data_IF_281056961343
#
_entry.id   IF_281056961343
#
_cell.length_a   1.000
_cell.length_b   1.000
_cell.length_c   1.000
_cell.angle_alpha   90.00
_cell.angle_beta   90.00
_cell.angle_gamma   90.00
#
_symmetry.space_group_name_H-M   'P 1'
#
loop_
_entity.id
_entity.type
_entity.pdbx_description
1 polymer ?
#
# COMPACT_ATOMS: atom_id res chain seq x y z
N UNK A 1 -2.31 -45.44 54.37
CA UNK A 1 -3.90 -44.79 54.54
C UNK A 1 -3.61 -43.56 53.27
N UNK A 2 -2.23 -42.96 54.19
CA UNK A 2 -1.92 -41.37 53.42
C UNK A 2 -1.51 -41.68 51.90
N UNK A 3 -0.98 -42.59 52.02
CA UNK A 3 0.10 -42.82 50.43
C UNK A 3 -1.56 -43.05 49.25
N UNK A 4 -2.62 -43.30 49.44
CA UNK A 4 -3.56 -43.38 48.81
C UNK A 4 -4.72 -42.28 48.51
N UNK A 5 -4.52 -41.36 50.20
CA UNK A 5 -5.31 -40.23 49.84
C UNK A 5 -4.23 -39.13 49.40
N UNK A 6 -3.10 -39.48 49.04
CA UNK A 6 -1.83 -38.56 48.04
C UNK A 6 -2.31 -38.60 46.47
N UNK A 7 -2.81 -39.98 46.44
CA UNK A 7 -3.17 -40.14 44.37
C UNK A 7 -4.48 -39.97 44.34
N UNK A 8 -5.16 -40.07 45.23
CA UNK A 8 -6.64 -39.23 44.87
C UNK A 8 -6.81 -38.10 44.70
N UNK A 9 -5.52 -37.13 45.51
CA UNK A 9 -5.72 -35.60 45.34
C UNK A 9 -4.71 -35.28 44.50
N UNK A 10 -3.62 -36.11 43.91
CA UNK A 10 -3.10 -36.17 42.64
C UNK A 10 -3.95 -36.69 41.59
N UNK A 11 -5.23 -36.99 41.66
CA UNK A 11 -5.90 -37.28 39.98
C UNK A 11 -6.99 -36.12 40.50
N UNK A 12 -7.10 -35.90 40.99
CA UNK A 12 -8.25 -34.56 41.06
C UNK A 12 -7.45 -33.33 40.41
N UNK A 13 -6.21 -32.95 41.11
CA UNK A 13 -5.52 -31.76 40.12
C UNK A 13 -5.65 -31.75 38.53
N UNK A 14 -5.52 -33.12 38.05
CA UNK A 14 -5.15 -33.77 36.94
C UNK A 14 -6.61 -33.42 36.06
N UNK A 15 -7.61 -33.53 36.79
CA UNK A 15 -9.10 -33.53 36.34
C UNK A 15 -9.13 -31.97 36.00
N UNK A 16 -9.09 -30.85 36.17
CA UNK A 16 -9.06 -29.66 36.07
C UNK A 16 -8.78 -29.04 34.81
N UNK A 17 -7.88 -29.48 34.43
CA UNK A 17 -7.22 -28.64 32.68
C UNK A 17 -8.09 -29.58 32.15
N UNK A 18 -9.33 -30.22 31.73
CA UNK A 18 -9.70 -31.03 30.51
C UNK A 18 -11.07 -29.82 30.65
N UNK A 19 -11.23 -28.52 31.05
CA UNK A 19 -12.61 -27.86 30.43
C UNK A 19 -12.35 -27.92 29.18
N UNK A 20 -13.16 -28.24 28.30
CA UNK A 20 -13.36 -27.56 26.56
C UNK A 20 -13.81 -26.60 26.76
N UNK A 21 -13.10 -25.78 25.81
CA UNK A 21 -13.22 -24.43 25.71
C UNK A 21 -14.88 -24.22 24.69
N UNK A 22 -15.20 -23.10 25.52
CA UNK A 22 -16.71 -22.73 25.32
C UNK A 22 -16.37 -22.37 22.84
N UNK A 23 -17.14 -23.27 22.50
CA UNK A 23 -17.38 -22.99 21.06
C UNK A 23 -17.63 -21.75 20.65
N UNK A 24 -16.44 -20.98 20.45
CA UNK A 24 -16.22 -19.80 19.94
C UNK A 24 -17.76 -19.38 18.78
N UNK A 25 -18.41 -18.79 18.45
CA UNK A 25 -19.31 -18.82 17.11
C UNK A 25 -18.28 -18.66 16.17
N UNK A 26 -18.38 -19.99 15.43
CA UNK A 26 -17.56 -19.95 14.29
C UNK A 26 -18.34 -19.31 13.54
N UNK A 27 -17.90 -17.75 13.61
CA UNK A 27 -18.44 -16.95 11.96
C UNK A 27 -17.71 -17.95 10.70
N UNK A 28 -18.68 -18.51 10.24
CA UNK A 28 -18.27 -19.56 8.96
C UNK A 28 -17.71 -18.19 7.90
N UNK A 29 -16.59 -18.00 8.31
CA UNK A 29 -15.46 -16.96 6.80
C UNK A 29 -15.94 -18.10 5.42
N UNK A 30 -16.68 -17.78 4.50
CA UNK A 30 -17.59 -18.32 3.27
C UNK A 30 -15.99 -17.65 2.64
N UNK A 31 -14.92 -18.44 2.77
CA UNK A 31 -14.44 -18.41 1.67
C UNK A 31 -15.06 -18.32 0.18
N UNK A 32 -15.06 -17.23 -0.63
CA UNK A 32 -15.58 -16.92 -1.87
C UNK A 32 -14.50 -18.06 -2.68
N UNK A 33 -14.52 -19.03 -3.01
CA UNK A 33 -13.99 -19.86 -4.23
C UNK A 33 -13.84 -18.99 -5.09
N UNK A 34 -13.60 -17.93 -5.82
CA UNK A 34 -13.68 -17.13 -6.79
C UNK A 34 -13.37 -18.05 -7.94
N UNK A 35 -14.32 -19.10 -8.78
CA UNK A 35 -14.35 -19.75 -9.95
C UNK A 35 -14.12 -18.79 -11.20
N UNK A 36 -13.39 -17.89 -11.38
CA UNK A 36 -13.44 -16.83 -12.55
C UNK A 36 -12.37 -15.47 -12.39
N UNK A 37 -11.39 -15.84 -13.50
CA UNK A 37 -10.55 -14.63 -13.81
C UNK A 37 -10.27 -13.89 -12.79
N UNK A 38 -10.14 -14.24 -11.46
CA UNK A 38 -9.31 -13.46 -10.00
C UNK A 38 -7.86 -13.62 -9.77
N UNK A 39 -7.82 -15.21 -9.98
CA UNK A 39 -6.43 -15.25 -9.81
C UNK A 39 -5.79 -14.82 -11.48
N UNK A 40 -6.14 -15.42 -12.35
CA UNK A 40 -5.62 -14.71 -14.00
C UNK A 40 -5.14 -13.17 -13.32
N UNK A 41 -6.20 -12.24 -13.17
CA UNK A 41 -6.37 -11.17 -12.54
C UNK A 41 -4.42 -10.55 -11.46
N UNK A 42 -4.43 -11.59 -10.68
CA UNK A 42 -3.79 -11.30 -10.14
C UNK A 42 -1.97 -11.76 -10.51
N UNK A 43 -2.25 -13.25 -11.39
CA UNK A 43 -1.12 -13.55 -11.94
C UNK A 43 -0.46 -12.45 -12.85
N UNK A 44 -1.50 -11.76 -13.55
CA UNK A 44 -1.20 -10.76 -14.63
C UNK A 44 -0.53 -9.22 -13.95
N UNK A 45 -1.07 -8.87 -12.54
CA UNK A 45 -0.93 -8.38 -11.56
C UNK A 45 0.87 -8.51 -11.52
N UNK A 46 1.31 -9.83 -10.73
CA UNK A 46 2.36 -9.98 -10.46
C UNK A 46 3.55 -10.33 -12.13
N UNK A 47 3.06 -10.54 -13.39
CA UNK A 47 3.90 -10.13 -14.23
C UNK A 47 4.18 -9.16 -14.71
N UNK A 48 3.42 -7.49 -14.72
CA UNK A 48 3.46 -6.56 -14.30
C UNK A 48 4.36 -6.20 -13.98
N UNK A 49 4.69 -6.57 -12.15
CA UNK A 49 5.23 -5.95 -11.80
C UNK A 49 6.78 -6.17 -12.01
N UNK A 50 7.36 -6.82 -13.33
CA UNK A 50 8.54 -7.67 -13.29
C UNK A 50 8.75 -6.66 -14.72
N UNK A 51 8.12 -5.84 -14.92
CA UNK A 51 8.24 -5.41 -16.20
C UNK A 51 8.82 -4.02 -15.91
N UNK A 52 9.33 -3.49 -16.88
CA UNK A 52 10.16 -2.29 -16.70
C UNK A 52 9.37 -0.98 -17.41
N UNK A 53 9.79 0.08 -16.65
CA UNK A 53 8.16 1.54 -17.18
C UNK A 53 8.40 1.78 -18.85
N UNK A 54 9.18 1.58 -19.84
CA UNK A 54 9.15 1.60 -20.71
C UNK A 54 8.10 0.21 -21.59
N UNK A 55 8.19 -1.06 -20.94
CA UNK A 55 7.67 -2.41 -21.22
C UNK A 55 5.79 -1.83 -20.87
N UNK A 56 5.44 -1.55 -19.03
CA UNK A 56 4.65 -1.16 -19.46
C UNK A 56 3.66 -0.29 -19.91
N UNK A 57 4.36 1.00 -20.36
CA UNK A 57 3.89 1.92 -21.58
C UNK A 57 3.55 1.13 -22.56
N UNK A 58 4.19 0.15 -22.99
CA UNK A 58 3.93 -0.51 -24.18
C UNK A 58 2.68 -1.36 -24.28
N UNK A 59 2.44 -2.05 -22.74
CA UNK A 59 1.06 -3.08 -22.51
C UNK A 59 0.03 -2.32 -22.40
N UNK A 60 0.39 -0.87 -21.86
CA UNK A 60 -1.05 -0.11 -21.53
C UNK A 60 -1.31 0.54 -23.15
N UNK A 61 -0.59 0.51 -24.17
CA UNK A 61 -0.88 0.41 -25.46
C UNK A 61 -1.28 -0.39 -26.05
N UNK A 62 -1.13 -1.42 -25.74
CA UNK A 62 -1.74 -2.50 -26.58
C UNK A 62 -3.28 -2.62 -25.80
N UNK A 63 -3.36 -2.62 -24.63
CA UNK A 63 -4.40 -3.11 -23.91
C UNK A 63 -5.43 -1.58 -23.88
N UNK A 64 -5.09 -0.58 -24.68
CA UNK A 64 -5.40 0.78 -25.36
C UNK A 64 -6.37 0.38 -26.84
N UNK A 65 -5.97 0.09 -27.46
CA UNK A 65 -5.85 -0.89 -28.51
C UNK A 65 -6.75 -2.06 -28.99
N UNK A 66 -7.42 -2.63 -27.75
CA UNK A 66 -8.23 -3.66 -27.93
C UNK A 66 -9.15 -2.78 -28.27
N UNK A 67 -10.33 -3.34 -28.78
CA UNK A 67 -11.55 -3.16 -28.93
C UNK A 67 -12.58 -3.78 -28.08
N UNK A 68 -13.74 -3.54 -27.49
CA UNK A 68 -14.56 -3.97 -26.87
C UNK A 68 -14.27 -3.45 -25.18
N UNK A 69 -15.04 -3.12 -24.94
CA UNK A 69 -15.17 -2.18 -23.53
C UNK A 69 -15.62 -3.22 -22.08
N UNK A 70 -15.30 -3.18 -21.22
CA UNK A 70 -15.52 -4.30 -20.48
C UNK A 70 -15.11 -4.28 -18.76
N UNK A 71 -15.74 -5.09 -17.70
CA UNK A 71 -14.88 -4.74 -16.62
C UNK A 71 -13.67 -5.04 -16.21
N UNK A 72 -13.38 -6.20 -17.22
CA UNK A 72 -11.97 -6.81 -16.98
C UNK A 72 -10.77 -6.42 -17.77
N UNK A 73 -11.04 -5.73 -18.89
CA UNK A 73 -10.29 -4.72 -19.58
C UNK A 73 -10.18 -3.63 -18.77
N UNK A 74 -11.05 -2.40 -18.20
CA UNK A 74 -10.78 -1.37 -16.94
C UNK A 74 -9.99 -2.06 -15.80
N UNK A 75 -10.00 -3.33 -15.35
CA UNK A 75 -9.66 -3.75 -14.44
C UNK A 75 -8.01 -3.77 -14.80
N UNK A 76 -7.32 -4.56 -15.94
CA UNK A 76 -6.18 -4.58 -16.45
C UNK A 76 -5.70 -3.32 -16.83
N UNK A 77 -6.41 -2.27 -17.26
CA UNK A 77 -5.91 -0.82 -17.11
C UNK A 77 -5.50 -0.10 -16.21
N UNK A 78 -6.31 -0.53 -14.78
CA UNK A 78 -6.12 0.46 -13.96
C UNK A 78 -4.95 -0.52 -13.36
N UNK A 79 -4.81 -1.69 -13.07
CA UNK A 79 -3.32 -1.99 -12.59
C UNK A 79 -2.02 -1.61 -13.37
N UNK A 80 -2.28 -1.71 -14.71
CA UNK A 80 -0.71 -1.03 -15.49
C UNK A 80 -0.39 0.45 -15.16
N UNK A 81 -1.77 1.29 -14.71
CA UNK A 81 -1.61 2.79 -14.92
C UNK A 81 -1.65 2.62 -13.24
N UNK A 82 -1.57 1.99 -12.24
CA UNK A 82 -1.12 1.67 -10.65
C UNK A 82 0.52 1.44 -10.78
N UNK A 83 0.66 1.15 -11.41
CA UNK A 83 2.44 0.36 -11.62
C UNK A 83 3.62 1.44 -12.02
N UNK A 84 2.63 2.90 -12.78
CA UNK A 84 3.71 3.78 -13.52
C UNK A 84 4.05 4.72 -12.27
N UNK A 85 3.22 4.89 -11.19
CA UNK A 85 3.02 5.43 -9.54
C UNK A 85 2.96 7.05 -10.30
N UNK A 86 2.81 7.42 -10.97
CA UNK A 86 2.55 9.02 -11.65
C UNK A 86 1.35 9.51 -11.33
N UNK A 87 0.74 10.67 -10.77
CA UNK A 87 0.17 11.32 -10.12
C UNK A 87 -1.13 10.80 -10.93
N UNK A 88 -0.87 11.75 -12.03
CA UNK A 88 -1.58 11.50 -13.24
C UNK A 88 -2.25 10.22 -13.75
N UNK A 89 -1.11 9.07 -13.75
CA UNK A 89 -2.06 8.19 -14.09
C UNK A 89 -3.00 7.16 -13.10
N UNK A 90 -2.25 7.57 -11.57
CA UNK A 90 -3.48 7.35 -10.76
C UNK A 90 -4.56 7.69 -10.64
N UNK A 91 -4.94 9.14 -11.26
CA UNK A 91 -6.19 9.74 -11.27
C UNK A 91 -6.78 9.13 -12.61
N UNK A 92 -6.17 8.35 -13.27
CA UNK A 92 -6.76 7.73 -14.77
C UNK A 92 -6.98 6.11 -14.40
N UNK A 93 -6.43 5.87 -13.37
CA UNK A 93 -6.59 4.32 -12.81
C UNK A 93 -7.66 4.07 -12.38
N UNK A 94 -7.98 4.99 -11.07
CA UNK A 94 -9.09 5.38 -10.38
C UNK A 94 -10.40 5.44 -11.47
N UNK A 95 -10.69 6.58 -12.62
CA UNK A 95 -11.39 6.56 -13.28
C UNK A 95 -11.97 5.11 -14.11
N UNK A 96 -11.01 4.06 -14.16
CA UNK A 96 -10.66 2.85 -14.83
C UNK A 96 -11.87 2.17 -13.86
N UNK A 97 -11.24 1.91 -12.43
CA UNK A 97 -11.96 1.09 -11.68
C UNK A 97 -13.42 1.87 -11.47
N UNK A 98 -13.54 3.13 -11.32
CA UNK A 98 -14.95 3.65 -11.29
C UNK A 98 -15.84 3.07 -12.41
N UNK A 99 -15.41 2.66 -13.80
CA UNK A 99 -16.29 1.89 -14.94
C UNK A 99 -16.35 0.70 -14.24
N UNK A 100 -15.52 -0.45 -13.25
CA UNK A 100 -15.95 -1.61 -12.74
C UNK A 100 -16.62 -1.53 -11.60
N UNK A 101 -16.88 -0.36 -10.86
CA UNK A 101 -17.95 -0.54 -9.86
C UNK A 101 -19.52 -0.28 -10.24
N UNK A 102 -19.02 0.53 -11.19
CA UNK A 102 -20.69 1.35 -12.25
C UNK A 102 -21.17 0.46 -13.00
N UNK A 103 -20.10 -0.90 -13.16
CA UNK A 103 -20.99 -2.05 -14.10
C UNK A 103 -21.46 -2.73 -14.09
N UNK A 104 -23.38 -3.38 -14.27
CA UNK A 104 -24.14 -4.11 -14.00
C UNK A 104 -23.66 -5.75 -14.48
N UNK A 105 -22.83 -5.57 -15.41
CA UNK A 105 -22.89 -7.02 -15.78
C UNK A 105 -22.54 -8.12 -14.67
N UNK A 106 -22.66 -9.14 -14.53
CA UNK A 106 -22.28 -10.66 -13.74
C UNK A 106 -20.85 -10.42 -13.01
N UNK A 107 -20.10 -10.36 -14.41
CA UNK A 107 -18.78 -10.56 -14.48
C UNK A 107 -17.63 -9.65 -13.89
N UNK A 108 -18.47 -8.24 -13.91
CA UNK A 108 -18.35 -7.05 -13.13
C UNK A 108 -18.55 -6.90 -11.79
N UNK A 109 -19.61 -8.11 -11.10
CA UNK A 109 -19.71 -8.28 -9.72
C UNK A 109 -19.14 -8.93 -9.13
N UNK A 110 -18.45 -9.79 -9.88
CA UNK A 110 -17.13 -10.44 -9.04
C UNK A 110 -15.78 -9.63 -8.92
N UNK A 111 -15.75 -8.69 -9.31
CA UNK A 111 -14.54 -7.87 -9.85
C UNK A 111 -14.37 -6.60 -8.79
N UNK A 112 -16.01 -6.12 -8.23
CA UNK A 112 -16.16 -5.31 -7.49
C UNK A 112 -15.36 -4.79 -6.19
N UNK A 113 -15.21 -6.14 -5.43
CA UNK A 113 -14.42 -6.35 -4.09
C UNK A 113 -12.97 -5.96 -4.42
N UNK A 114 -12.37 -6.31 -5.30
CA UNK A 114 -10.69 -5.85 -5.82
C UNK A 114 -10.74 -4.41 -6.45
N UNK A 115 -12.29 -4.17 -7.35
CA UNK A 115 -12.06 -2.23 -7.33
C UNK A 115 -12.01 -1.77 -6.35
N UNK A 116 -12.91 -2.28 -5.66
CA UNK A 116 -12.83 -1.43 -4.18
C UNK A 116 -11.50 -1.43 -3.34
N UNK A 117 -10.74 -2.29 -3.14
CA UNK A 117 -9.79 -2.31 -2.25
C UNK A 117 -8.88 -1.43 -3.14
N UNK A 118 -8.56 -1.58 -4.63
CA UNK A 118 -7.38 -1.03 -5.68
C UNK A 118 -8.06 0.90 -5.54
N UNK A 119 -9.17 1.52 -5.55
CA UNK A 119 -9.78 2.48 -5.43
C UNK A 119 -8.79 2.88 -4.05
N UNK A 120 -8.94 2.34 -2.85
CA UNK A 120 -8.61 2.88 -1.50
C UNK A 120 -6.99 2.84 -1.82
N UNK A 121 -6.21 2.01 -1.92
CA UNK A 121 -4.76 1.91 -2.74
C UNK A 121 -4.57 2.92 -3.20
N UNK A 122 -5.07 3.01 -3.93
CA UNK A 122 -4.11 4.31 -5.12
C UNK A 122 -4.56 5.45 -4.61
N UNK A 123 -5.85 6.11 -4.04
CA UNK A 123 -6.18 7.08 -3.14
C UNK A 123 -5.09 7.44 -1.65
N UNK A 124 -4.68 6.51 -1.40
CA UNK A 124 -3.40 6.29 -0.30
C UNK A 124 -1.89 6.66 -1.24
N UNK A 125 -1.88 5.95 -2.52
CA UNK A 125 -0.60 6.02 -3.06
C UNK A 125 -0.49 8.06 -3.38
N UNK A 126 -1.44 8.08 -4.15
CA UNK A 126 -1.72 9.39 -4.59
C UNK A 126 -1.49 10.28 -3.83
N UNK A 127 -2.18 10.43 -1.75
CA UNK A 127 -1.60 10.99 -0.82
C UNK A 127 -0.29 11.33 -0.30
N UNK A 128 0.40 9.84 -0.28
CA UNK A 128 2.04 9.87 -0.68
C UNK A 128 2.83 10.40 -0.71
N UNK A 129 2.40 10.31 -2.52
CA UNK A 129 3.06 11.45 -3.10
C UNK A 129 3.14 12.76 -3.34
N UNK A 130 1.75 13.19 -2.80
CA UNK A 130 1.49 14.38 -2.13
C UNK A 130 2.63 14.76 -1.12
N UNK A 131 2.29 14.27 0.06
CA UNK A 131 3.32 14.33 0.61
C UNK A 131 4.58 14.05 0.76
N UNK A 132 5.09 13.37 0.30
CA UNK A 132 6.77 13.18 -0.06
C UNK A 132 6.97 14.31 -0.97
N UNK A 133 5.97 15.17 -1.80
CA UNK A 133 6.41 16.10 -2.87
C UNK A 133 6.43 17.39 -1.98
N UNK A 134 5.63 17.66 -0.90
CA UNK A 134 5.85 18.81 -0.06
C UNK A 134 7.21 18.65 0.94
N UNK A 135 7.15 17.10 1.48
CA UNK A 135 8.59 17.25 2.57
C UNK A 135 9.88 17.43 1.40
N UNK A 136 9.93 17.39 0.42
CA UNK A 136 10.80 17.53 -0.43
C UNK A 136 11.12 19.08 -0.90
N UNK A 137 9.72 19.94 -1.20
CA UNK A 137 10.04 21.27 -0.85
C UNK A 137 11.02 21.83 0.18
N UNK A 138 10.20 21.42 0.95
CA UNK A 138 10.67 21.63 2.68
C UNK A 138 11.70 21.59 2.52
N UNK A 139 12.47 20.43 2.57
CA UNK A 139 13.60 20.05 2.32
C UNK A 139 14.86 20.82 2.08
N UNK A 140 14.47 21.65 0.72
CA UNK A 140 15.11 22.79 -0.18
C UNK A 140 15.07 23.88 0.46
N UNK A 141 14.17 23.93 0.94
CA UNK A 141 13.80 25.49 1.09
C UNK A 141 14.75 25.44 2.97
N UNK A 142 14.44 24.62 3.67
CA UNK A 142 15.72 24.51 5.03
C UNK A 142 17.31 24.46 4.59
N UNK A 143 17.06 23.82 3.52
CA UNK A 143 19.03 23.93 3.15
C UNK A 143 19.41 25.06 2.55
N UNK A 144 18.40 25.30 2.02
CA UNK A 144 18.92 26.92 1.52
C UNK A 144 18.74 28.20 3.00
N UNK A 145 17.94 28.16 3.83
CA UNK A 145 18.18 29.00 4.99
C UNK A 145 19.35 28.56 5.74
N UNK A 146 19.80 27.14 5.64
CA UNK A 146 21.34 26.28 6.14
C UNK A 146 21.85 27.21 5.45
N UNK A 147 22.54 27.43 4.58
CA UNK A 147 23.53 27.66 3.72
C UNK A 147 23.60 29.24 4.20
N UNK A 148 22.45 30.39 3.88
CA UNK A 148 22.23 31.74 4.35
C UNK A 148 22.71 31.93 5.95
N UNK A 149 22.51 31.00 6.40
CA UNK A 149 22.91 31.10 7.80
C UNK A 149 24.58 30.82 8.33
N UNK A 150 25.18 29.82 7.61
CA UNK A 150 26.15 29.33 7.53
C UNK A 150 27.06 30.68 6.80
N UNK A 151 26.63 31.49 5.43
CA UNK A 151 27.19 32.63 5.61
C UNK A 151 27.23 33.56 6.24
N UNK A 152 26.47 34.03 7.01
CA UNK A 152 26.36 34.65 7.83
C UNK A 152 27.17 33.48 9.16
N UNK A 153 27.24 33.18 9.66
CA UNK A 153 28.30 32.56 10.25
C UNK A 153 30.15 33.06 10.28
N UNK A 154 30.05 32.37 9.00
CA UNK A 154 31.54 32.94 8.09
C UNK A 154 31.60 34.10 8.10
N UNK A 155 30.46 35.20 7.87
CA UNK A 155 30.71 36.77 7.51
C UNK A 155 31.39 36.87 8.72
N UNK A 156 30.31 36.65 9.83
CA UNK A 156 30.78 37.42 11.33
C UNK A 156 32.00 36.85 12.13
N UNK A 157 32.35 35.60 11.99
CA UNK A 157 33.63 35.07 12.09
C UNK A 157 35.13 35.93 11.50
N UNK A 158 34.88 35.94 10.00
CA UNK A 158 35.58 36.95 9.27
C UNK A 158 36.16 38.38 10.18
N UNK A 159 34.68 39.45 10.59
CA UNK A 159 34.35 40.12 11.05
C UNK A 159 35.16 39.90 12.50
N UNK A 160 35.11 38.99 13.39
CA UNK A 160 36.25 38.86 14.62
C UNK A 160 37.44 38.32 14.45
N UNK A 161 37.60 38.00 13.19
CA UNK A 161 39.40 37.96 12.97
C UNK A 161 39.94 39.18 13.18
N UNK A 162 39.25 39.98 11.95
CA UNK A 162 39.53 41.30 11.43
C UNK A 162 39.42 42.65 12.48
N UNK A 163 39.04 42.40 14.15
CA UNK A 163 38.90 43.19 14.90
C UNK A 163 40.60 43.37 15.39
N UNK A 164 40.98 44.86 15.58
CA UNK A 164 42.27 45.29 15.96
C UNK A 164 42.24 45.17 17.82
N UNK A 165 42.63 44.48 18.53
CA UNK A 165 43.31 44.45 19.55
C UNK A 165 43.07 42.92 20.67
N UNK A 166 42.63 41.87 19.98
CA UNK A 166 42.93 40.69 20.95
C UNK A 166 44.47 40.04 21.02
N UNK A 167 44.41 39.75 22.51
CA UNK A 167 46.06 39.28 22.99
C UNK A 167 45.87 38.03 22.79
N UNK A 168 47.87 37.87 21.93
CA UNK A 168 47.89 36.66 21.69
C UNK A 168 47.59 35.63 22.91
#
# INVERSE_FOLDING_TARGET
MKSRLLLLLLSLLLAACATPAPEAPTSTVKLVTTVGGMDDLLAYHQSLRRLSPQELGRELQALNARHGGGAMLAMQKAMVLGLTRDAGDLTKAQAQLGLVLSATDSDAAALKPLAQLLVSNYAEMRRLNDNADKAGQQARDNQRRLDQLSEKLEALKNIERTLPGQPK
#
